data_IF_117643645122
#
_entry.id   IF_117643645122
#
_cell.length_a   1.000
_cell.length_b   1.000
_cell.length_c   1.000
_cell.angle_alpha   90.00
_cell.angle_beta   90.00
_cell.angle_gamma   90.00
#
_symmetry.space_group_name_H-M   'P 1'
#
loop_
_entity.id
_entity.type
_entity.pdbx_description
1 polymer ?
#
# COMPACT_ATOMS: atom_id res chain seq x y z
N UNK A 1 -4.26 19.40 -22.15
CA UNK A 1 -2.71 19.89 -20.81
C UNK A 1 -2.89 19.97 -19.59
N UNK A 2 -4.39 20.01 -19.22
CA UNK A 2 -4.69 20.00 -17.77
C UNK A 2 -4.73 19.00 -16.44
N UNK A 3 -4.41 17.68 -17.54
CA UNK A 3 -4.51 16.49 -16.42
C UNK A 3 -3.14 16.25 -15.41
N UNK A 4 -2.12 16.52 -16.33
CA UNK A 4 -0.74 16.22 -15.83
C UNK A 4 -1.00 16.94 -14.08
N UNK A 5 -1.25 17.67 -13.68
CA UNK A 5 -0.99 18.27 -12.84
C UNK A 5 -1.23 18.06 -11.48
N UNK A 6 -3.04 16.72 -12.01
CA UNK A 6 -3.53 16.28 -10.62
C UNK A 6 -2.68 15.17 -10.05
N UNK A 7 -2.14 14.24 -10.48
CA UNK A 7 -1.66 12.99 -9.94
C UNK A 7 -0.38 13.06 -9.47
N UNK A 8 0.23 14.12 -9.75
CA UNK A 8 2.16 13.52 -9.71
C UNK A 8 2.29 14.48 -8.05
N UNK A 9 1.47 14.55 -7.36
CA UNK A 9 2.11 15.10 -6.41
C UNK A 9 2.06 14.19 -4.84
N UNK A 10 0.71 13.49 -4.72
CA UNK A 10 0.94 12.37 -4.04
C UNK A 10 1.55 11.24 -3.79
N UNK A 11 1.53 10.95 -5.48
CA UNK A 11 3.09 9.81 -5.47
C UNK A 11 4.20 10.28 -4.70
N UNK A 12 4.69 11.61 -5.33
CA UNK A 12 5.83 11.93 -5.34
C UNK A 12 5.89 12.34 -3.87
N UNK A 13 4.90 12.74 -3.21
CA UNK A 13 4.80 12.73 -1.36
C UNK A 13 5.08 11.38 -0.46
N UNK A 14 4.02 10.58 -1.15
CA UNK A 14 4.49 9.38 -0.54
C UNK A 14 5.99 8.61 -0.45
N UNK A 15 6.64 8.98 -1.83
CA UNK A 15 7.68 8.21 -1.76
C UNK A 15 9.01 8.81 -1.22
N UNK A 16 8.59 9.84 -0.94
CA UNK A 16 9.50 10.42 0.57
C UNK A 16 9.33 10.61 2.44
N UNK A 17 8.38 9.63 2.03
CA UNK A 17 8.11 9.12 3.65
C UNK A 17 9.45 8.14 4.40
N UNK A 18 9.59 7.35 3.38
CA UNK A 18 10.88 6.80 4.05
C UNK A 18 12.32 7.80 4.61
N UNK A 19 12.29 8.56 3.87
CA UNK A 19 13.29 9.28 4.28
C UNK A 19 13.12 10.64 5.24
N UNK A 20 11.90 10.75 5.85
CA UNK A 20 11.59 11.15 7.36
C UNK A 20 11.21 10.51 8.37
N UNK A 21 10.90 9.00 7.98
CA UNK A 21 11.33 8.24 9.40
C UNK A 21 12.53 8.01 10.21
N UNK A 22 12.15 7.39 11.49
CA UNK A 22 13.48 7.19 11.80
C UNK A 22 14.11 6.08 10.99
N UNK A 23 15.44 6.09 11.55
CA UNK A 23 16.22 4.99 10.92
C UNK A 23 16.08 3.67 11.27
N UNK A 24 16.06 2.65 10.45
CA UNK A 24 16.13 1.18 10.99
C UNK A 24 17.31 0.86 12.20
N UNK A 25 16.29 0.34 13.27
CA UNK A 25 17.33 -0.27 14.15
C UNK A 25 18.28 -1.76 13.42
N UNK A 26 19.49 -2.41 13.77
CA UNK A 26 20.13 -2.85 13.57
C UNK A 26 19.06 -4.35 13.71
N UNK A 27 18.02 -4.15 14.57
CA UNK A 27 17.58 -5.46 14.45
C UNK A 27 16.34 -5.73 13.20
N UNK A 28 15.72 -4.11 13.03
CA UNK A 28 14.25 -4.02 11.85
C UNK A 28 15.18 -4.35 10.47
N UNK A 29 16.32 -3.98 10.34
CA UNK A 29 16.99 -4.00 9.23
C UNK A 29 17.41 -5.66 8.99
N UNK A 30 17.59 -6.58 9.57
CA UNK A 30 18.13 -8.13 9.66
C UNK A 30 16.62 -8.53 9.52
N UNK A 31 15.56 -8.08 10.27
CA UNK A 31 14.09 -8.75 9.88
C UNK A 31 14.29 -8.28 8.36
N UNK A 32 13.90 -7.32 8.30
CA UNK A 32 13.71 -6.58 6.38
C UNK A 32 14.50 -7.40 5.80
N UNK A 33 16.00 -7.41 5.74
CA UNK A 33 16.38 -8.18 5.11
C UNK A 33 16.47 -9.83 4.93
N UNK A 34 16.06 -10.90 6.11
CA UNK A 34 15.50 -11.87 6.22
C UNK A 34 14.58 -12.32 4.99
N UNK A 35 13.75 -10.99 4.81
CA UNK A 35 12.15 -11.39 4.42
C UNK A 35 12.66 -10.72 2.82
N UNK A 36 13.61 -10.18 2.23
CA UNK A 36 14.03 -9.53 1.07
C UNK A 36 15.03 -10.64 0.71
N UNK A 37 15.90 -11.78 1.41
CA UNK A 37 16.43 -12.47 1.08
C UNK A 37 15.46 -13.94 0.69
N UNK A 38 14.45 -14.09 1.53
CA UNK A 38 13.80 -15.56 1.27
C UNK A 38 13.02 -14.82 -0.47
N UNK A 39 12.52 -13.72 -0.57
CA UNK A 39 11.71 -13.42 -1.96
C UNK A 39 12.99 -13.54 -3.01
N UNK A 40 14.32 -13.57 -2.67
CA UNK A 40 15.47 -13.29 -3.88
C UNK A 40 15.30 -12.06 -4.27
N UNK A 41 15.64 -11.04 -3.46
CA UNK A 41 15.28 -9.61 -3.55
C UNK A 41 16.75 -8.78 -3.37
N UNK A 42 17.66 -9.88 -2.97
CA UNK A 42 19.24 -9.26 -2.06
C UNK A 42 19.92 -9.42 -3.14
N UNK A 43 21.04 -8.80 -3.01
CA UNK A 43 22.28 -9.65 -4.13
C UNK A 43 23.45 -9.13 -3.05
N UNK A 44 24.89 -9.35 -3.88
CA UNK A 44 25.88 -9.44 -2.90
C UNK A 44 26.53 -8.26 -2.67
N UNK A 45 26.45 -7.14 -3.57
CA UNK A 45 26.73 -6.05 -3.31
C UNK A 45 25.79 -5.30 -2.50
N UNK A 46 24.23 -5.67 -1.84
CA UNK A 46 23.46 -4.94 -0.96
C UNK A 46 23.69 -5.87 -0.15
N UNK A 47 23.79 -6.58 0.82
CA UNK A 47 23.47 -7.68 1.94
C UNK A 47 22.37 -7.41 2.57
N UNK A 48 22.63 -6.37 2.82
CA UNK A 48 21.25 -5.95 3.91
C UNK A 48 20.81 -4.14 3.54
N UNK A 49 19.63 -4.47 3.92
CA UNK A 49 18.48 -3.37 3.48
C UNK A 49 18.57 -2.36 4.82
N UNK A 50 19.48 -1.16 4.73
CA UNK A 50 19.45 0.41 5.65
C UNK A 50 18.63 1.00 5.69
N UNK A 51 17.51 1.11 4.28
CA UNK A 51 16.60 1.94 4.61
C UNK A 51 15.65 1.19 4.42
N UNK A 52 14.51 1.91 4.82
CA UNK A 52 12.85 1.66 5.31
C UNK A 52 12.68 1.01 4.05
N UNK A 53 11.78 -0.30 3.78
CA UNK A 53 11.15 -0.07 2.59
C UNK A 53 10.25 0.36 1.85
N UNK A 54 10.19 0.86 0.84
CA UNK A 54 8.85 1.30 0.10
C UNK A 54 8.44 0.52 -1.15
N UNK A 55 7.16 -0.18 -0.81
CA UNK A 55 6.63 -0.67 -1.67
C UNK A 55 5.21 -0.26 -2.30
N UNK A 56 4.98 -0.21 -3.62
CA UNK A 56 3.91 0.61 -4.18
C UNK A 56 3.51 -0.34 -5.37
N UNK A 57 2.65 -1.38 -4.91
CA UNK A 57 2.61 -2.15 -6.11
C UNK A 57 1.02 -1.42 -6.82
N UNK A 58 1.11 -1.99 -8.00
CA UNK A 58 -0.12 -1.15 -8.99
C UNK A 58 -1.89 -1.93 -8.39
N UNK A 59 -2.47 -1.28 -8.56
CA UNK A 59 -4.05 -1.96 -7.84
C UNK A 59 -4.06 -2.84 -8.91
N UNK A 60 -3.82 -3.15 -9.87
CA UNK A 60 -4.36 -4.81 -10.55
C UNK A 60 -3.31 -5.86 -10.06
N UNK A 61 -2.98 -6.05 -9.15
CA UNK A 61 -2.03 -6.66 -8.46
C UNK A 61 -3.34 -7.92 -7.74
N UNK A 62 -2.65 -8.73 -8.10
CA UNK A 62 -3.84 -10.21 -7.07
C UNK A 62 -3.75 -9.97 -5.49
N UNK A 63 -4.61 -10.38 -5.37
CA UNK A 63 -4.65 -10.87 -3.24
C UNK A 63 -3.40 -11.77 -3.12
N UNK A 64 -2.95 -12.79 -3.94
CA UNK A 64 -1.75 -13.83 -3.49
C UNK A 64 -0.40 -13.31 -4.14
N UNK A 65 -0.59 -12.26 -4.53
CA UNK A 65 0.92 -11.53 -5.18
C UNK A 65 0.74 -10.31 -3.40
N UNK A 66 -0.43 -9.91 -3.15
CA UNK A 66 0.02 -9.24 -2.10
C UNK A 66 0.18 -9.75 -0.68
N UNK A 67 -0.39 -10.83 -0.19
CA UNK A 67 0.18 -11.63 0.60
C UNK A 67 0.99 -12.24 0.35
N UNK A 68 1.66 -12.98 -0.85
CA UNK A 68 2.42 -14.27 -0.77
C UNK A 68 1.77 -15.57 -1.19
N UNK A 69 2.68 -16.13 -2.03
CA UNK A 69 2.33 -17.48 -2.21
C UNK A 69 2.96 -18.22 -3.34
N UNK A 70 2.79 -19.12 -4.37
CA UNK A 70 3.14 -20.20 -4.74
C UNK A 70 3.47 -21.45 -4.42
N UNK A 71 4.12 -22.14 -5.61
CA UNK A 71 4.48 -24.06 -4.49
C UNK A 71 4.78 -23.92 -3.52
N UNK A 72 6.25 -22.61 -4.10
CA UNK A 72 7.06 -22.82 -2.46
C UNK A 72 6.51 -21.31 -2.08
N UNK A 73 6.33 -21.07 -0.68
CA UNK A 73 5.45 -20.15 -0.23
C UNK A 73 6.82 -19.02 -0.38
N UNK A 74 6.64 -17.52 -0.89
CA UNK A 74 7.46 -16.34 -1.09
C UNK A 74 6.66 -15.14 -1.02
N UNK A 75 7.33 -14.65 0.06
CA UNK A 75 7.18 -13.01 0.80
C UNK A 75 6.14 -12.14 -0.86
N UNK A 76 4.80 -11.52 -0.46
CA UNK A 76 4.00 -10.58 -0.79
C UNK A 76 4.61 -9.25 -0.43
N UNK A 77 3.91 -8.30 -0.90
CA UNK A 77 4.04 -6.74 -1.04
C UNK A 77 3.67 -6.58 0.47
N UNK A 78 3.20 -7.14 1.37
CA UNK A 78 2.86 -6.52 2.47
C UNK A 78 4.13 -7.44 3.34
N UNK A 79 4.63 -8.28 3.55
CA UNK A 79 5.79 -8.75 4.20
C UNK A 79 7.13 -8.14 3.29
N UNK A 80 6.91 -7.87 2.41
CA UNK A 80 8.26 -7.11 1.57
C UNK A 80 8.28 -5.24 1.82
N UNK A 81 7.11 -4.90 2.80
CA UNK A 81 6.94 -3.81 3.06
C UNK A 81 7.62 -3.73 4.68
N UNK A 82 7.91 -4.62 5.20
CA UNK A 82 7.96 -5.01 6.80
C UNK A 82 9.18 -4.08 7.81
N UNK A 83 8.73 -3.31 8.12
CA UNK A 83 9.09 -1.86 8.35
C UNK A 83 9.58 -0.77 7.93
N UNK A 84 8.89 -0.78 6.88
CA UNK A 84 8.84 0.06 5.68
C UNK A 84 7.15 0.78 5.38
N UNK A 85 6.90 1.12 4.33
CA UNK A 85 5.47 1.62 4.22
C UNK A 85 5.28 1.19 2.88
N UNK A 86 4.01 0.77 2.97
CA UNK A 86 3.00 0.47 1.90
C UNK A 86 2.06 1.12 1.63
N UNK A 87 2.49 1.86 0.11
CA UNK A 87 1.38 2.76 -0.41
C UNK A 87 0.54 1.98 -1.29
N UNK A 88 -0.62 2.58 -1.58
CA UNK A 88 -1.11 2.09 -2.25
C UNK A 88 -1.91 3.39 -2.78
N UNK A 89 -1.65 3.80 -4.52
CA UNK A 89 -1.99 4.59 -5.29
C UNK A 89 -3.49 4.37 -5.92
N UNK A 90 -4.48 5.30 -6.02
CA UNK A 90 -6.04 5.03 -6.36
C UNK A 90 -6.56 3.53 -5.48
N UNK A 91 -6.71 4.03 -4.36
CA UNK A 91 -7.13 2.93 -2.86
C UNK A 91 -8.56 2.28 -4.07
N UNK A 92 -9.60 3.32 -4.58
CA UNK A 92 -11.02 2.59 -4.78
C UNK A 92 -10.34 1.54 -6.17
N UNK A 93 -9.33 1.60 -6.90
CA UNK A 93 -9.20 1.17 -8.10
C UNK A 93 -8.88 -0.57 -7.44
N UNK A 94 -8.35 -0.78 -6.52
CA UNK A 94 -7.83 -1.80 -6.11
C UNK A 94 -9.07 -3.02 -5.95
N UNK A 95 -8.74 -4.13 -6.52
CA UNK A 95 -10.13 -5.22 -6.18
C UNK A 95 -10.15 -5.48 -4.86
N UNK A 96 -11.87 -5.77 -4.45
CA UNK A 96 -12.00 -5.61 -3.16
C UNK A 96 -11.36 -6.36 -2.30
N UNK A 97 -11.11 -7.71 -2.85
CA UNK A 97 -10.20 -9.19 -2.16
C UNK A 97 -9.31 -8.56 -1.83
N UNK A 98 -7.99 -7.68 -2.55
CA UNK A 98 -6.62 -7.08 -2.22
C UNK A 98 -6.94 -6.25 -1.26
N UNK A 99 -7.68 -5.46 -0.92
CA UNK A 99 -7.82 -4.32 -0.19
C UNK A 99 -8.50 -5.20 1.72
N UNK A 100 -9.41 -6.37 1.53
CA UNK A 100 -9.96 -7.11 2.60
C UNK A 100 -8.46 -7.97 2.92
N UNK A 101 -7.51 -8.32 1.93
CA UNK A 101 -6.49 -9.47 2.92
C UNK A 101 -5.64 -8.47 3.47
N UNK A 102 -5.37 -7.07 3.49
CA UNK A 102 -4.52 -6.36 4.44
C UNK A 102 -5.31 -6.06 5.99
N UNK A 103 -6.24 -6.29 5.91
CA UNK A 103 -7.11 -6.11 7.65
C UNK A 103 -6.28 -6.84 8.49
N UNK A 104 -5.73 -7.99 8.50
CA UNK A 104 -5.85 -8.72 9.37
C UNK A 104 -4.30 -8.44 9.81
N UNK A 105 -3.18 -8.28 7.95
CA UNK A 105 -1.73 -7.79 8.28
C UNK A 105 -1.62 -6.56 9.14
N UNK A 106 -2.53 -5.67 9.03
CA UNK A 106 -2.52 -4.37 9.85
C UNK A 106 -2.35 -4.18 11.22
N UNK A 107 -3.51 -5.40 11.26
CA UNK A 107 -3.93 -5.41 13.21
C UNK A 107 -2.85 -6.45 13.80
N UNK A 108 -2.52 -7.49 12.99
CA UNK A 108 -1.63 -8.46 14.06
C UNK A 108 -0.25 -8.40 13.90
N UNK A 109 0.23 -7.63 12.45
CA UNK A 109 1.69 -7.13 12.32
C UNK A 109 2.43 -8.57 11.75
N UNK A 110 1.22 -9.21 11.13
CA UNK A 110 1.78 -10.64 10.41
C UNK A 110 1.05 -11.09 9.50
N UNK A 111 1.19 -11.79 8.56
CA UNK A 111 0.57 -12.55 7.31
C UNK A 111 0.77 -13.85 7.45
N UNK A 112 0.20 -14.92 7.54
CA UNK A 112 -0.09 -16.28 6.94
C UNK A 112 -0.43 -16.99 6.08
N UNK A 113 0.43 -17.50 4.86
CA UNK A 113 0.29 -18.01 3.92
C UNK A 113 -0.09 -19.74 4.41
N UNK A 114 -1.48 -19.87 3.57
CA UNK A 114 -1.72 -21.11 3.75
C UNK A 114 -1.44 -22.16 2.86
N UNK A 115 -0.98 -23.22 2.32
CA UNK A 115 -0.71 -24.32 0.97
C UNK A 115 -0.87 -25.25 1.65
N UNK A 116 -1.01 -26.36 0.68
CA UNK A 116 -1.69 -27.66 1.08
C UNK A 116 0.10 -28.28 1.29
N UNK A 117 1.15 -27.78 1.38
CA UNK A 117 2.40 -28.18 1.84
C UNK A 117 2.49 -27.43 3.24
N UNK A 118 1.89 -26.74 3.72
CA UNK A 118 1.93 -26.41 4.90
C UNK A 118 1.58 -24.78 5.00
N UNK A 119 1.54 -24.31 6.35
CA UNK A 119 1.51 -22.88 6.73
C UNK A 119 2.64 -21.84 7.26
N UNK A 120 2.75 -20.59 6.32
CA UNK A 120 4.12 -20.09 7.07
C UNK A 120 3.94 -18.70 7.36
N UNK A 121 3.93 -18.10 8.39
CA UNK A 121 3.79 -16.59 8.86
C UNK A 121 5.07 -16.44 8.56
N UNK A 122 4.59 -15.06 8.55
CA UNK A 122 6.15 -14.16 8.00
C UNK A 122 5.57 -12.13 8.89
N UNK A 123 6.06 -11.53 8.98
CA UNK A 123 5.91 -10.26 10.00
C UNK A 123 5.80 -9.62 8.95
N UNK A 124 4.76 -8.63 9.08
CA UNK A 124 4.13 -7.65 8.38
C UNK A 124 4.07 -6.27 8.62
N UNK A 125 4.81 -5.42 9.54
CA UNK A 125 4.57 -4.53 10.25
C UNK A 125 4.83 -3.52 9.59
N UNK A 126 4.12 -2.69 9.01
CA UNK A 126 4.25 -1.57 7.57
C UNK A 126 3.55 -0.24 8.23
N UNK A 127 3.56 0.96 7.81
CA UNK A 127 2.23 1.92 7.81
C UNK A 127 2.11 1.59 6.43
N UNK A 128 0.69 2.05 6.86
CA UNK A 128 -0.19 1.27 5.35
C UNK A 128 -0.30 2.82 4.56
N UNK A 129 -0.22 3.56 3.71
CA UNK A 129 -0.34 4.80 3.10
C UNK A 129 -1.37 4.89 1.64
N UNK A 130 -2.26 5.49 2.12
CA UNK A 130 -3.14 5.26 0.87
C UNK A 130 -3.94 6.51 -0.28
N UNK A 131 -3.49 6.71 -1.37
CA UNK A 131 -4.11 7.50 -1.93
C UNK A 131 -5.28 7.34 -2.73
N UNK A 132 -6.33 8.66 -2.83
CA UNK A 132 -7.41 8.63 -3.53
C UNK A 132 -7.68 9.88 -4.13
N UNK A 133 -8.39 9.80 -5.00
CA UNK A 133 -9.53 10.98 -5.79
C UNK A 133 -10.56 10.90 -5.05
N UNK A 134 -11.46 12.40 -4.85
CA UNK A 134 -12.41 12.48 -4.31
C UNK A 134 -13.57 11.55 -5.08
N UNK A 135 -13.33 11.47 -6.43
CA UNK A 135 -14.36 11.27 -7.00
C UNK A 135 -13.75 10.16 -8.68
N UNK A 136 -14.58 9.12 -9.22
CA UNK A 136 -13.63 8.54 -10.53
C UNK A 136 -13.30 9.77 -11.65
N UNK A 137 -13.51 11.06 -11.79
CA UNK A 137 -13.11 12.01 -12.14
C UNK A 137 -12.29 12.64 -11.96
N UNK A 138 -12.42 12.58 -10.41
CA UNK A 138 -11.00 13.43 -9.84
C UNK A 138 -11.28 14.97 -9.29
N UNK A 139 -12.53 15.81 -9.87
CA UNK A 139 -13.04 16.89 -9.83
C UNK A 139 -14.33 17.25 -8.72
N UNK A 140 -14.58 16.13 -7.95
CA UNK A 140 -15.91 16.22 -7.01
C UNK A 140 -15.08 17.34 -6.01
N UNK A 141 -15.88 18.28 -5.96
CA UNK A 141 -15.82 19.16 -4.47
C UNK A 141 -14.75 20.49 -4.87
N UNK A 142 -14.41 20.27 -6.22
CA UNK A 142 -13.46 21.54 -6.93
C UNK A 142 -14.53 22.74 -7.46
N UNK A 143 -14.21 24.36 -6.88
CA UNK A 143 -14.65 25.22 -7.32
C UNK A 143 -14.86 25.37 -8.89
N UNK A 144 -14.32 24.74 -9.79
CA UNK A 144 -14.06 24.79 -11.63
C UNK A 144 -15.53 24.33 -11.54
N UNK A 145 -16.33 23.32 -10.82
CA UNK A 145 -17.47 22.55 -11.13
C UNK A 145 -16.92 21.93 -12.49
N UNK A 146 -16.32 21.17 -12.53
CA UNK A 146 -15.45 20.43 -14.04
C UNK A 146 -16.01 18.62 -13.07
N UNK A 147 -16.34 18.33 -12.30
CA UNK A 147 -17.02 17.42 -11.51
C UNK A 147 -18.27 16.46 -12.98
N UNK A 148 -17.69 15.63 -13.53
CA UNK A 148 -19.00 15.01 -14.07
C UNK A 148 -19.78 13.91 -13.75
N UNK A 149 -19.57 13.45 -12.38
CA UNK A 149 -20.28 12.66 -11.50
C UNK A 149 -21.07 13.08 -10.82
N UNK A 150 -22.12 11.88 -10.68
CA UNK A 150 -23.59 12.19 -10.04
C UNK A 150 -23.53 11.67 -8.65
N UNK A 151 -23.96 12.31 -7.93
CA UNK A 151 -23.81 11.78 -6.40
C UNK A 151 -24.05 10.76 -6.16
N UNK A 152 -24.64 9.48 -6.91
CA UNK A 152 -24.15 8.40 -6.46
C UNK A 152 -23.54 7.33 -7.48
N UNK A 153 -22.57 8.30 -8.30
CA UNK A 153 -21.09 7.59 -8.92
C UNK A 153 -20.37 7.93 -7.63
N UNK A 154 -20.03 9.04 -7.56
CA UNK A 154 -19.61 9.27 -6.06
C UNK A 154 -19.68 8.66 -5.04
N UNK A 155 -20.58 8.11 -4.56
CA UNK A 155 -21.23 6.94 -3.47
C UNK A 155 -20.08 6.02 -3.56
N UNK A 156 -20.84 5.46 -4.98
CA UNK A 156 -20.35 4.04 -5.18
C UNK A 156 -18.93 3.87 -5.64
N UNK A 157 -18.37 5.01 -6.25
CA UNK A 157 -16.55 5.02 -5.81
C UNK A 157 -16.12 5.32 -4.75
N UNK A 158 -16.41 5.84 -3.50
CA UNK A 158 -16.35 5.68 -1.91
C UNK A 158 -16.00 4.30 -1.49
N UNK A 159 -17.34 3.63 -1.75
CA UNK A 159 -17.88 2.42 -1.23
C UNK A 159 -17.26 1.69 -1.19
N UNK A 160 -16.21 1.49 -2.35
CA UNK A 160 -15.40 0.58 -2.62
C UNK A 160 -14.48 -0.04 -1.84
N UNK A 161 -13.79 1.07 -0.70
CA UNK A 161 -13.12 0.70 0.04
C UNK A 161 -13.73 0.29 1.50
N UNK A 162 -13.84 -0.75 2.25
CA UNK A 162 -14.84 -0.92 3.08
C UNK A 162 -14.82 -0.20 4.30
N UNK A 163 -15.44 -0.08 5.09
CA UNK A 163 -15.45 0.72 6.38
C UNK A 163 -14.73 -0.15 7.71
N UNK A 164 -14.64 -1.38 7.53
CA UNK A 164 -13.49 -1.83 8.38
C UNK A 164 -12.04 -1.62 8.04
N UNK A 165 -12.09 -1.36 7.23
CA UNK A 165 -10.27 -1.03 6.75
C UNK A 165 -9.84 1.04 6.74
N UNK A 166 -11.67 1.60 6.36
CA UNK A 166 -10.70 2.96 6.76
C UNK A 166 -11.10 3.01 8.21
N UNK A 167 -11.61 1.98 8.93
CA UNK A 167 -11.43 2.33 10.64
C UNK A 167 -9.93 2.02 11.37
N UNK A 168 -9.03 1.25 10.13
CA UNK A 168 -7.90 0.73 10.60
C UNK A 168 -6.65 1.79 9.88
N UNK A 169 -7.43 3.26 9.31
CA UNK A 169 -6.55 3.82 8.67
C UNK A 169 -6.57 5.40 9.64
N UNK A 170 -5.39 5.65 10.87
CA UNK A 170 -5.76 6.56 11.91
C UNK A 170 -5.92 8.05 11.06
N UNK A 171 -5.30 8.37 10.45
CA UNK A 171 -5.44 9.72 9.70
C UNK A 171 -5.96 9.83 8.17
N UNK A 172 -6.35 10.76 8.22
CA UNK A 172 -7.56 11.31 6.89
C UNK A 172 -6.63 12.26 6.91
N UNK A 173 -6.33 12.51 5.50
CA UNK A 173 -5.99 13.87 5.25
C UNK A 173 -6.41 14.36 3.62
N UNK A 174 -6.98 15.92 3.82
CA UNK A 174 -7.33 16.36 2.56
C UNK A 174 -6.31 17.41 1.93
N UNK A 175 -5.97 16.83 0.48
CA UNK A 175 -5.09 17.53 0.06
C UNK A 175 -5.99 18.55 -1.00
N UNK A 176 -5.86 19.93 -1.12
CA UNK A 176 -6.55 20.84 -1.72
C UNK A 176 -5.74 20.79 -3.10
N UNK A 177 -6.34 20.91 -4.06
CA UNK A 177 -5.44 22.04 -5.43
C UNK A 177 -4.78 22.52 -5.16
N UNK A 178 -3.95 22.72 -5.49
CA UNK A 178 -2.86 24.08 -6.23
C UNK A 178 -3.68 25.02 -6.91
N UNK A 179 -3.56 25.95 -6.95
CA UNK A 179 -3.92 27.29 -7.98
C UNK A 179 -2.60 27.13 -8.38
#
# INVERSE_FOLDING_TARGET
LGDVYKRQGKSMLARRLPSILPDMTRKEALEATEIWSVAGLTDSSHPMLLHRPFRAPHHTLSASAMTGGGQTPKPGEISLAHHGVLFLDELPEFHRDVLEVLRAPIEDGEVTITRAAGSVTLPSRFMLVGAMNPCRCGWYGHPSGRCTCSPQQVEQYMQRISGPLLDRIDMHIDVPSVE
#
